data_IF_705194288535
#
_entry.id   IF_705194288535
#
_cell.length_a   1.000
_cell.length_b   1.000
_cell.length_c   1.000
_cell.angle_alpha   90.00
_cell.angle_beta   90.00
_cell.angle_gamma   90.00
#
_symmetry.space_group_name_H-M   'P 1'
#
loop_
_entity.id
_entity.type
_entity.pdbx_description
1 polymer ?
#
# COMPACT_ATOMS: atom_id res chain seq x y z
N UNK A 1 -12.70 4.96 29.71
CA UNK A 1 -12.31 5.28 28.42
C UNK A 1 -12.44 3.60 27.80
N UNK A 2 -12.90 3.05 27.41
CA UNK A 2 -12.98 1.93 26.51
C UNK A 2 -11.71 1.64 25.64
N UNK A 3 -10.60 0.94 25.47
CA UNK A 3 -9.54 0.64 25.38
C UNK A 3 -9.63 -0.02 23.22
N UNK A 4 -9.37 1.37 22.26
CA UNK A 4 -9.71 1.20 21.01
C UNK A 4 -8.57 -0.34 20.59
N UNK A 5 -9.30 -1.32 20.06
CA UNK A 5 -8.55 -2.86 19.15
C UNK A 5 -7.67 -2.18 19.08
N UNK A 6 -6.46 -2.64 18.92
CA UNK A 6 -5.22 -2.68 18.42
C UNK A 6 -5.13 -3.26 16.92
N UNK A 7 -5.81 -4.15 16.48
CA UNK A 7 -6.21 -4.50 15.12
C UNK A 7 -7.50 -4.95 14.79
N UNK A 8 -8.51 -4.87 13.60
CA UNK A 8 -9.46 -5.06 13.23
C UNK A 8 -9.39 -5.95 12.43
N UNK A 9 -9.94 -7.16 12.04
CA UNK A 9 -10.15 -8.12 10.97
C UNK A 9 -11.46 -7.67 9.62
N UNK A 10 -10.90 -7.25 8.75
CA UNK A 10 -11.87 -7.10 7.91
C UNK A 10 -11.63 -7.95 6.66
N UNK A 11 -12.74 -8.20 6.14
CA UNK A 11 -13.12 -9.57 4.85
C UNK A 11 -12.81 -8.36 3.23
N UNK A 12 -12.22 -9.05 2.61
CA UNK A 12 -12.41 -8.23 1.18
C UNK A 12 -12.42 -8.87 0.19
N UNK A 13 -13.05 -8.95 -0.78
CA UNK A 13 -13.17 -9.53 -2.17
C UNK A 13 -12.43 -8.79 -3.15
N UNK A 14 -11.30 -9.79 -3.33
CA UNK A 14 -10.14 -9.08 -4.38
C UNK A 14 -10.06 -10.28 -5.48
N UNK A 15 -9.72 -9.89 -7.01
CA UNK A 15 -9.48 -11.10 -7.98
C UNK A 15 -8.26 -12.02 -7.50
N UNK A 16 -8.58 -13.65 -8.02
CA UNK A 16 -7.77 -13.97 -7.52
C UNK A 16 -6.08 -14.30 -7.92
N UNK A 17 -5.92 -13.82 -9.27
CA UNK A 17 -4.68 -13.19 -9.87
C UNK A 17 -3.97 -12.04 -8.49
N UNK A 18 -4.44 -11.01 -7.80
CA UNK A 18 -4.24 -10.18 -7.05
C UNK A 18 -3.92 -11.24 -5.82
N UNK A 19 -4.42 -11.96 -4.97
CA UNK A 19 -3.99 -12.91 -4.13
C UNK A 19 -3.09 -13.82 -4.73
N UNK A 20 -2.62 -14.35 -5.56
CA UNK A 20 -1.27 -14.70 -5.96
C UNK A 20 -0.09 -14.30 -6.11
N UNK A 21 -0.54 -13.21 -6.98
CA UNK A 21 0.28 -12.02 -6.46
C UNK A 21 1.21 -11.43 -5.10
N UNK A 22 -0.18 -10.82 -4.19
CA UNK A 22 0.18 -11.09 -2.83
C UNK A 22 1.38 -12.09 -1.74
N UNK A 23 0.75 -13.68 -2.12
CA UNK A 23 1.04 -14.70 -1.56
C UNK A 23 2.56 -14.13 -2.02
N UNK A 24 3.34 -14.72 -3.77
CA UNK A 24 4.14 -14.52 -4.34
C UNK A 24 4.79 -13.25 -3.46
N UNK A 25 4.76 -12.22 -3.13
CA UNK A 25 5.34 -11.23 -2.54
C UNK A 25 5.88 -11.27 -0.81
N UNK A 26 4.51 -12.05 -0.28
CA UNK A 26 4.70 -12.43 1.03
C UNK A 26 6.14 -13.16 1.01
N UNK A 27 5.99 -14.35 0.01
CA UNK A 27 6.94 -15.71 0.18
C UNK A 27 8.20 -14.98 0.12
N UNK A 28 8.23 -14.37 -0.69
CA UNK A 28 9.69 -13.74 -1.51
C UNK A 28 10.35 -12.67 -0.54
N UNK A 29 9.45 -12.06 0.62
CA UNK A 29 9.49 -10.69 1.43
C UNK A 29 9.80 -11.23 2.80
N UNK A 30 9.41 -12.75 3.13
CA UNK A 30 9.69 -13.20 4.40
C UNK A 30 8.47 -13.13 5.31
N UNK A 31 7.38 -12.78 4.45
CA UNK A 31 6.41 -12.41 5.33
C UNK A 31 5.15 -12.54 5.06
N UNK A 32 3.81 -12.06 5.44
CA UNK A 32 2.38 -12.57 5.51
C UNK A 32 1.59 -11.92 4.31
N UNK A 33 0.62 -12.23 3.87
CA UNK A 33 -0.47 -11.79 2.85
C UNK A 33 -1.18 -10.34 3.57
N UNK A 34 -1.10 -10.46 4.69
CA UNK A 34 -1.72 -9.43 5.62
C UNK A 34 -1.30 -8.24 6.09
N UNK A 35 0.72 -8.90 5.93
CA UNK A 35 1.47 -7.82 6.04
C UNK A 35 1.60 -6.70 4.48
N UNK A 36 1.56 -7.17 3.38
CA UNK A 36 1.67 -6.80 2.57
C UNK A 36 0.20 -5.83 1.94
N UNK A 37 -1.10 -6.23 2.55
CA UNK A 37 -1.95 -6.07 2.17
C UNK A 37 -2.09 -4.29 3.25
N UNK A 38 -1.41 -4.70 4.38
CA UNK A 38 -1.47 -3.46 5.47
C UNK A 38 -0.38 -2.31 4.68
N UNK A 39 0.73 -3.11 3.90
CA UNK A 39 1.54 -1.84 3.82
C UNK A 39 0.80 -1.37 2.54
N UNK A 40 0.07 -2.14 1.41
CA UNK A 40 -0.43 -1.39 0.40
C UNK A 40 -1.40 -0.68 0.61
N UNK A 41 -2.39 -0.55 2.02
CA UNK A 41 -2.98 0.67 2.28
C UNK A 41 -2.36 1.72 2.96
N UNK A 42 -1.41 1.55 3.82
CA UNK A 42 -0.50 2.69 4.45
C UNK A 42 -0.01 2.95 2.94
N UNK A 43 0.34 2.87 2.43
CA UNK A 43 1.54 3.40 1.04
C UNK A 43 -0.18 4.50 0.89
N UNK A 44 -1.65 3.87 0.22
CA UNK A 44 -2.69 4.36 -0.44
C UNK A 44 -3.05 5.56 0.49
N UNK A 45 -3.33 5.25 1.79
CA UNK A 45 -3.48 6.83 2.84
C UNK A 45 -2.38 7.82 2.79
N UNK A 46 -1.24 7.21 2.83
CA UNK A 46 0.11 8.50 2.76
C UNK A 46 -0.06 8.74 1.43
N UNK A 47 -0.31 8.07 0.17
CA UNK A 47 -0.23 9.31 -1.01
C UNK A 47 -1.38 10.28 -1.28
N UNK A 48 -3.02 9.97 -0.56
CA UNK A 48 -3.98 10.35 -0.67
C UNK A 48 -3.77 11.88 0.36
N UNK A 49 -3.29 11.65 1.17
CA UNK A 49 -2.54 12.76 2.30
C UNK A 49 -1.31 13.76 1.43
N UNK A 50 -0.75 13.28 1.02
CA UNK A 50 0.01 14.27 0.13
C UNK A 50 -0.31 14.57 -1.11
N UNK A 51 -1.00 14.24 -1.83
CA UNK A 51 -1.86 14.89 -2.95
C UNK A 51 -2.67 15.92 -2.81
N UNK A 52 -3.45 16.05 -1.08
CA UNK A 52 -3.95 16.83 -0.59
C UNK A 52 -3.60 18.37 -0.37
N UNK A 53 -2.08 17.85 -0.44
CA UNK A 53 -0.68 19.48 -0.37
C UNK A 53 -0.38 19.57 -1.49
N UNK A 54 -0.82 18.92 -2.76
CA UNK A 54 0.12 19.43 -3.71
C UNK A 54 1.34 18.72 -3.97
N UNK A 55 1.39 17.54 -3.71
CA UNK A 55 2.51 16.89 -3.42
C UNK A 55 2.39 15.25 -5.23
N UNK A 56 3.47 15.21 -5.95
CA UNK A 56 2.90 14.04 -6.51
C UNK A 56 3.56 12.82 -5.70
N UNK A 57 3.15 11.58 -6.41
CA UNK A 57 4.04 9.88 -6.09
C UNK A 57 4.62 9.34 -7.74
N UNK A 58 5.47 9.11 -7.31
CA UNK A 58 6.15 7.96 -8.19
C UNK A 58 7.03 7.35 -7.75
N UNK A 59 8.12 7.18 -8.79
CA UNK A 59 9.35 6.46 -8.58
C UNK A 59 10.47 7.48 -9.44
N UNK A 60 11.39 7.57 -8.58
CA UNK A 60 12.57 8.46 -9.49
C UNK A 60 13.70 7.46 -9.12
N UNK A 61 14.58 7.42 -9.58
CA UNK A 61 16.43 7.28 -8.87
C UNK A 61 16.56 8.35 -7.90
N UNK A 62 17.62 8.05 -6.87
CA UNK A 62 17.46 9.23 -6.04
C UNK A 62 18.30 10.06 -6.27
N UNK A 63 18.31 10.62 -7.87
CA UNK A 63 19.32 11.62 -8.45
C UNK A 63 18.52 12.20 -9.45
N UNK A 64 17.33 11.77 -9.37
CA UNK A 64 16.35 12.46 -10.50
C UNK A 64 15.59 12.74 -10.20
N UNK A 65 14.96 13.95 -10.62
CA UNK A 65 13.70 14.50 -10.59
C UNK A 65 12.64 14.04 -10.65
N UNK A 66 10.86 13.83 -9.91
CA UNK A 66 10.03 13.34 -10.34
C UNK A 66 9.28 13.71 -11.61
N UNK A 67 9.82 12.73 -12.79
CA UNK A 67 9.14 13.36 -13.98
C UNK A 67 7.93 12.68 -14.60
N UNK A 68 7.53 11.78 -13.73
CA UNK A 68 5.97 10.84 -14.40
C UNK A 68 5.38 11.03 -12.62
N UNK A 69 3.95 10.96 -12.45
CA UNK A 69 3.92 10.15 -10.93
C UNK A 69 2.49 9.09 -11.23
N UNK A 70 2.19 8.31 -10.57
CA UNK A 70 1.13 7.32 -10.90
C UNK A 70 -0.27 7.64 -10.58
N UNK A 71 -0.69 7.88 -12.04
CA UNK A 71 -2.08 8.41 -11.56
C UNK A 71 -3.19 7.22 -11.61
N UNK A 72 -4.12 7.82 -10.55
CA UNK A 72 -5.34 6.26 -10.32
C UNK A 72 -4.92 5.32 -9.29
N UNK A 73 -3.81 5.67 -8.59
CA UNK A 73 -3.59 5.43 -7.03
C UNK A 73 -4.94 5.92 -6.60
#
# INVERSE_FOLDING_TARGET
MSEKPTAVRKQLIIPSEMDEQLTSIAQSSGTTASEIVRKALTLYITAVDKKRQGLKLGFARPEQTLETEVIGL
#
